data_IF_215684947520
#
_entry.id   IF_215684947520
#
_cell.length_a   1.000
_cell.length_b   1.000
_cell.length_c   1.000
_cell.angle_alpha   90.00
_cell.angle_beta   90.00
_cell.angle_gamma   90.00
#
_symmetry.space_group_name_H-M   'P 1'
#
loop_
_entity.id
_entity.type
_entity.pdbx_description
1 polymer ?
#
# COMPACT_ATOMS: atom_id res chain seq x y z
N UNK A 1 54.60 -42.95 -31.52
CA UNK A 1 55.26 -42.00 -31.07
C UNK A 1 54.10 -40.80 -31.62
N UNK A 2 53.54 -40.74 -30.37
CA UNK A 2 53.24 -39.35 -29.28
C UNK A 2 53.68 -37.92 -30.15
N UNK A 3 53.57 -37.12 -30.08
CA UNK A 3 52.19 -36.74 -29.26
C UNK A 3 51.52 -34.92 -29.76
N UNK A 4 50.50 -34.55 -29.33
CA UNK A 4 50.09 -33.08 -29.15
C UNK A 4 49.72 -32.54 -30.14
N UNK A 5 48.26 -33.07 -30.55
CA UNK A 5 47.23 -31.80 -30.38
C UNK A 5 47.05 -30.43 -29.60
N UNK A 6 47.60 -29.77 -29.93
CA UNK A 6 47.17 -28.30 -28.43
C UNK A 6 46.45 -26.91 -29.52
N UNK A 7 45.17 -27.12 -29.93
CA UNK A 7 44.31 -25.73 -29.28
C UNK A 7 44.36 -24.95 -29.84
N UNK A 8 44.04 -24.02 -30.58
CA UNK A 8 43.62 -23.09 -30.97
C UNK A 8 43.03 -22.26 -29.51
N UNK A 9 43.53 -20.97 -29.11
CA UNK A 9 42.66 -20.22 -28.07
C UNK A 9 41.91 -19.33 -28.60
N UNK A 10 40.57 -19.57 -29.10
CA UNK A 10 39.70 -18.95 -29.30
C UNK A 10 39.30 -18.52 -27.93
N UNK A 11 39.44 -17.21 -27.75
CA UNK A 11 39.11 -16.37 -26.94
C UNK A 11 37.41 -16.30 -27.21
N UNK A 12 37.11 -16.60 -26.73
CA UNK A 12 35.50 -17.16 -26.52
C UNK A 12 35.10 -16.50 -25.46
N UNK A 13 34.94 -14.78 -24.81
CA UNK A 13 34.14 -14.99 -23.97
C UNK A 13 32.79 -15.34 -23.81
N UNK A 14 32.52 -16.57 -22.61
CA UNK A 14 31.49 -17.31 -22.58
C UNK A 14 31.42 -16.01 -21.18
N UNK A 15 31.23 -15.21 -21.67
CA UNK A 15 30.02 -14.28 -20.55
C UNK A 15 28.87 -14.68 -20.57
N UNK A 16 28.73 -15.70 -19.84
CA UNK A 16 27.56 -16.75 -19.44
C UNK A 16 26.47 -15.48 -18.68
N UNK A 17 25.63 -15.03 -19.67
CA UNK A 17 24.88 -14.08 -19.61
C UNK A 17 23.86 -14.89 -18.79
N UNK A 18 23.87 -14.65 -17.32
CA UNK A 18 22.99 -14.74 -16.55
C UNK A 18 22.55 -13.06 -16.86
N UNK A 19 21.54 -13.10 -17.92
CA UNK A 19 20.42 -12.70 -17.58
C UNK A 19 19.77 -13.03 -16.45
N UNK A 20 20.13 -11.94 -15.47
CA UNK A 20 18.72 -12.05 -14.51
C UNK A 20 17.40 -12.31 -15.23
N UNK A 21 16.82 -13.82 -15.32
CA UNK A 21 15.60 -14.09 -14.82
C UNK A 21 14.99 -13.16 -14.09
N UNK A 22 14.69 -12.07 -13.99
CA UNK A 22 13.61 -11.13 -13.86
C UNK A 22 12.92 -12.00 -14.06
N UNK A 23 12.27 -12.66 -13.17
CA UNK A 23 11.07 -13.92 -13.13
C UNK A 23 10.05 -12.50 -12.32
N UNK A 24 9.35 -11.83 -13.49
CA UNK A 24 8.62 -10.60 -12.75
C UNK A 24 7.65 -11.34 -12.00
N UNK A 25 8.05 -12.00 -10.71
CA UNK A 25 6.98 -12.49 -9.89
C UNK A 25 6.15 -11.12 -9.36
N UNK A 26 5.16 -11.33 -9.72
CA UNK A 26 3.97 -10.25 -9.51
C UNK A 26 4.21 -10.47 -7.58
N UNK A 27 4.99 -8.54 -6.63
CA UNK A 27 5.04 -8.33 -5.61
C UNK A 27 3.77 -9.06 -5.33
N UNK A 28 3.82 -9.56 -3.98
CA UNK A 28 2.25 -9.32 -2.90
C UNK A 28 1.89 -8.80 -2.78
N UNK A 29 0.32 -9.07 -2.84
CA UNK A 29 -0.28 -8.05 -2.89
C UNK A 29 -0.40 -7.27 -1.10
N UNK A 30 -0.73 -6.10 -1.27
CA UNK A 30 -0.26 -4.88 0.11
C UNK A 30 -1.02 -3.90 0.05
N UNK A 31 -1.13 -3.69 1.17
CA UNK A 31 -1.62 -1.80 1.92
C UNK A 31 -0.76 -1.37 3.07
N UNK A 32 -0.46 0.02 2.20
CA UNK A 32 0.45 0.80 3.69
C UNK A 32 -0.15 1.65 3.24
N UNK A 33 0.31 2.39 4.45
CA UNK A 33 -0.07 3.66 4.84
C UNK A 33 0.72 4.72 5.29
N UNK A 34 0.60 5.85 4.74
CA UNK A 34 1.90 6.92 5.50
C UNK A 34 1.67 7.06 6.99
N UNK A 35 0.36 7.18 7.28
CA UNK A 35 -0.01 7.52 8.59
C UNK A 35 -0.67 6.67 8.80
N UNK A 36 -1.17 6.20 10.16
CA UNK A 36 -2.58 5.00 10.57
C UNK A 36 -3.04 5.72 11.47
N UNK A 37 -2.64 7.41 12.06
CA UNK A 37 -3.54 8.13 13.34
C UNK A 37 -3.75 9.43 12.32
N UNK A 38 -5.09 10.30 13.09
CA UNK A 38 -4.83 11.61 12.83
C UNK A 38 -5.66 12.22 14.27
N UNK A 39 -5.76 13.16 14.20
CA UNK A 39 -6.35 14.07 15.14
C UNK A 39 -7.09 15.12 14.59
N UNK A 40 -8.71 15.71 14.50
CA UNK A 40 -8.87 16.67 14.37
C UNK A 40 -9.81 16.88 15.49
N UNK A 41 -10.26 18.74 15.51
CA UNK A 41 -11.39 19.19 16.24
C UNK A 41 -12.74 18.38 16.28
N UNK A 42 -13.57 19.36 17.40
CA UNK A 42 -14.84 18.66 17.81
C UNK A 42 -16.17 18.88 16.80
N UNK A 43 -15.75 19.91 15.65
CA UNK A 43 -16.84 20.09 14.08
C UNK A 43 -16.36 19.33 13.35
N UNK A 44 -17.40 19.31 12.49
CA UNK A 44 -17.19 18.41 11.32
C UNK A 44 -16.81 18.55 10.21
N UNK A 45 -16.04 18.12 9.63
CA UNK A 45 -14.57 18.17 8.55
C UNK A 45 -14.59 17.27 7.89
N UNK A 46 -13.28 17.23 7.15
CA UNK A 46 -12.59 16.24 6.04
C UNK A 46 -11.23 15.74 6.77
N UNK A 47 -10.29 14.94 6.33
CA UNK A 47 -9.22 14.34 6.78
C UNK A 47 -9.04 13.38 5.48
N UNK A 48 -7.86 13.78 4.77
CA UNK A 48 -7.53 13.01 3.86
C UNK A 48 -5.93 12.03 3.79
N UNK A 49 -6.33 10.53 4.07
CA UNK A 49 -5.48 9.53 4.04
C UNK A 49 -4.92 9.51 2.72
N UNK A 50 -3.44 8.92 2.68
CA UNK A 50 -2.67 8.72 1.47
C UNK A 50 -2.29 7.11 1.99
N UNK A 51 -2.60 5.91 0.55
CA UNK A 51 -2.76 4.45 0.64
C UNK A 51 -1.83 4.22 -0.26
N UNK A 52 -1.01 3.68 0.01
CA UNK A 52 -0.07 2.71 -1.42
C UNK A 52 -0.64 0.64 -1.26
N UNK A 53 -1.01 0.78 -2.85
CA UNK A 53 -1.97 -0.71 -3.08
C UNK A 53 -1.37 -1.12 -4.14
N UNK A 54 -0.75 -2.66 -3.87
CA UNK A 54 -0.14 -3.70 -4.97
C UNK A 54 -1.20 -4.14 -5.70
N UNK A 55 -2.56 -4.02 -5.56
CA UNK A 55 -3.76 -4.72 -6.02
C UNK A 55 -5.41 -3.96 -5.69
N UNK A 56 -6.11 -4.61 -6.17
CA UNK A 56 -7.67 -3.44 -5.89
C UNK A 56 -7.78 -3.51 -4.14
N UNK A 57 -7.99 -2.54 -4.07
CA UNK A 57 -8.47 -2.25 -2.47
C UNK A 57 -10.24 -1.85 -2.07
N UNK A 58 -10.67 -1.99 -0.89
CA UNK A 58 -11.78 -1.45 -0.14
C UNK A 58 -11.46 -0.85 0.94
N UNK A 59 -12.71 0.00 1.38
CA UNK A 59 -12.20 0.67 2.31
C UNK A 59 -13.64 0.94 3.12
N UNK A 60 -13.68 0.70 4.73
CA UNK A 60 -15.01 0.96 5.36
C UNK A 60 -14.50 1.35 6.70
N UNK A 61 -15.13 2.45 6.64
CA UNK A 61 -15.56 3.29 8.33
C UNK A 61 -16.48 3.42 9.06
N UNK A 62 -15.76 3.61 10.26
CA UNK A 62 -17.05 3.53 11.51
C UNK A 62 -17.83 4.88 11.02
N UNK A 63 -19.33 4.26 11.72
CA UNK A 63 -20.75 4.76 11.17
C UNK A 63 -21.03 6.45 11.13
N UNK A 64 -20.08 7.03 11.90
CA UNK A 64 -19.93 8.61 11.99
C UNK A 64 -18.97 9.02 10.73
N UNK A 65 -17.88 8.28 10.20
CA UNK A 65 -16.60 8.33 9.05
C UNK A 65 -17.61 7.80 7.76
N UNK A 66 -17.38 8.71 6.85
CA UNK A 66 -17.73 8.63 5.37
C UNK A 66 -16.69 8.45 4.29
N UNK A 67 -16.47 7.67 3.81
CA UNK A 67 -15.03 7.22 3.21
C UNK A 67 -15.31 7.37 1.49
N UNK A 68 -14.44 8.29 0.88
CA UNK A 68 -14.65 8.60 -0.48
C UNK A 68 -13.46 8.44 -1.25
N UNK A 69 -12.73 7.75 -2.17
CA UNK A 69 -13.33 6.70 -2.29
C UNK A 69 -13.44 5.55 -1.87
N UNK A 70 -14.52 4.28 -1.43
CA UNK A 70 -14.69 3.42 -0.96
C UNK A 70 -13.52 1.88 -1.21
N UNK A 71 -12.89 2.02 -2.72
CA UNK A 71 -12.55 1.14 -3.45
C UNK A 71 -11.59 1.58 -3.99
N UNK A 72 -10.72 0.93 -4.82
CA UNK A 72 -9.89 1.22 -6.55
C UNK A 72 -9.56 -0.07 -7.01
N UNK A 73 -9.50 -0.26 -7.80
CA UNK A 73 -9.17 -0.88 -9.19
C UNK A 73 -7.87 -1.07 -9.61
N UNK A 74 -6.77 -0.33 -9.10
CA UNK A 74 -5.62 -0.02 -9.71
C UNK A 74 -4.38 -0.22 -8.54
N UNK A 75 -3.18 -0.73 -9.10
CA UNK A 75 -2.18 -0.45 -8.28
C UNK A 75 -2.06 0.95 -7.91
N UNK A 76 -1.26 1.26 -7.16
CA UNK A 76 -0.47 2.47 -6.77
C UNK A 76 -0.92 3.68 -5.90
N UNK A 77 -0.89 4.68 -5.90
CA UNK A 77 -0.95 5.97 -4.60
C UNK A 77 -2.71 6.39 -4.45
N UNK A 78 -3.78 6.12 -3.81
CA UNK A 78 -5.04 6.59 -3.55
C UNK A 78 -5.05 7.49 -2.13
N UNK A 79 -5.37 8.32 -2.80
CA UNK A 79 -5.83 9.78 -1.94
C UNK A 79 -7.31 9.37 -1.33
N UNK A 80 -7.49 8.75 -0.20
CA UNK A 80 -8.87 8.70 0.25
C UNK A 80 -9.37 10.21 1.15
N UNK A 81 -10.42 10.66 0.94
CA UNK A 81 -11.01 11.37 1.76
C UNK A 81 -12.21 10.37 2.84
N UNK A 82 -12.11 11.08 4.33
CA UNK A 82 -12.72 10.61 5.26
C UNK A 82 -13.33 12.31 5.67
N UNK A 83 -14.70 11.74 5.77
CA UNK A 83 -15.58 13.13 5.84
C UNK A 83 -16.27 12.53 7.63
N UNK A 84 -16.68 12.96 8.49
CA UNK A 84 -16.65 13.06 9.59
C UNK A 84 -17.69 14.54 10.08
N UNK A 85 -18.82 13.81 10.85
CA UNK A 85 -19.80 14.31 11.90
C UNK A 85 -18.60 15.07 13.00
N UNK A 86 -19.63 16.10 13.19
CA UNK A 86 -19.27 16.94 14.63
C UNK A 86 -19.56 16.14 15.92
N UNK A 87 -18.57 16.30 16.80
CA UNK A 87 -18.68 15.27 17.74
C UNK A 87 -19.33 16.23 19.08
N UNK A 88 -20.44 16.10 19.29
CA UNK A 88 -21.36 16.76 20.77
C UNK A 88 -21.10 16.04 21.99
N UNK A 89 -20.27 15.73 22.31
CA UNK A 89 -19.78 14.72 23.07
C UNK A 89 -18.64 15.80 24.00
N UNK A 90 -18.90 15.72 25.75
CA UNK A 90 -17.63 15.99 26.28
C UNK A 90 -16.88 15.65 26.41
N UNK A 91 -15.93 14.52 25.41
CA UNK A 91 -15.48 13.56 25.77
C UNK A 91 -14.96 13.72 24.19
N UNK A 92 -13.33 13.15 23.87
CA UNK A 92 -13.28 13.03 22.40
C UNK A 92 -13.73 11.75 22.25
N UNK A 93 -13.71 11.52 20.44
CA UNK A 93 -14.04 10.12 20.17
C UNK A 93 -13.31 9.54 19.15
N UNK A 94 -13.04 8.05 19.73
CA UNK A 94 -11.93 7.75 18.42
C UNK A 94 -12.89 6.99 17.50
N UNK A 95 -11.90 7.04 15.74
CA UNK A 95 -13.63 6.07 15.12
C UNK A 95 -11.97 5.55 14.19
N UNK A 96 -12.61 4.16 13.47
CA UNK A 96 -11.56 3.81 12.67
C UNK A 96 -12.03 3.83 11.25
N UNK A 97 -10.98 3.52 10.51
CA UNK A 97 -11.20 2.92 8.85
C UNK A 97 -10.13 1.94 8.33
N UNK A 98 -10.89 0.46 8.26
CA UNK A 98 -10.28 -0.52 7.79
C UNK A 98 -9.97 -0.33 6.08
N UNK A 99 -8.93 -0.12 5.35
CA UNK A 99 -8.64 -0.41 4.54
C UNK A 99 -8.07 -2.21 3.87
N UNK A 100 -8.58 -2.86 3.38
CA UNK A 100 -8.15 -4.19 2.48
C UNK A 100 -7.68 -4.38 1.29
N UNK A 101 -6.34 -5.09 0.97
CA UNK A 101 -5.85 -5.13 -0.34
C UNK A 101 -5.60 -6.88 -0.15
N UNK A 102 -6.43 -7.53 -1.14
CA UNK A 102 -6.31 -8.84 -1.12
C UNK A 102 -6.53 -9.18 0.42
N UNK A 103 -5.32 -10.04 1.10
CA UNK A 103 -5.53 -10.88 2.58
C UNK A 103 -5.17 -9.34 3.33
N UNK A 104 -4.49 -8.02 3.09
CA UNK A 104 -3.91 -7.77 4.05
C UNK A 104 -4.44 -6.49 4.75
N UNK A 105 -4.61 -6.25 5.31
CA UNK A 105 -5.55 -5.06 6.35
C UNK A 105 -4.70 -3.91 7.21
N UNK A 106 -5.02 -2.92 6.72
CA UNK A 106 -4.24 -1.67 7.33
C UNK A 106 -5.44 -0.72 8.11
N UNK A 107 -5.35 -0.62 9.32
CA UNK A 107 -6.49 0.83 10.22
C UNK A 107 -6.11 2.35 10.22
N UNK A 108 -6.71 3.04 9.94
CA UNK A 108 -6.19 4.21 10.22
C UNK A 108 -7.35 4.55 11.54
N UNK A 109 -7.04 5.18 12.09
CA UNK A 109 -7.64 5.57 13.52
C UNK A 109 -7.62 7.14 13.56
N UNK A 110 -8.83 7.82 13.38
CA UNK A 110 -9.22 9.17 14.05
C UNK A 110 -9.54 9.31 15.23
N UNK A 111 -8.93 10.62 15.88
CA UNK A 111 -9.27 11.18 16.81
C UNK A 111 -9.94 12.04 16.69
N UNK A 112 -11.09 12.65 17.07
CA UNK A 112 -12.10 13.65 17.37
C UNK A 112 -12.19 14.19 18.55
N UNK A 113 -11.26 15.66 18.95
CA UNK A 113 -11.39 16.07 20.07
C UNK A 113 -13.18 16.73 20.94
N UNK A 114 -13.07 17.03 21.55
CA UNK A 114 -14.12 18.06 22.44
C UNK A 114 -14.67 19.03 21.99
#
# INVERSE_FOLDING_TARGET
>A
MKKHLLLLLTLVCVCLTSSCKDEDEAAPDSVYMYSTTGTVDAAAGTHSVTIFTTCAWTAAGDTWITVNPVAGGEKGIHVVKLSYTANPSAAPRTGTVTFKAGTYTETFTLTQKQ
#
